data_IF_699333546451
#
_entry.id   IF_699333546451
#
_cell.length_a   1.000
_cell.length_b   1.000
_cell.length_c   1.000
_cell.angle_alpha   90.00
_cell.angle_beta   90.00
_cell.angle_gamma   90.00
#
_symmetry.space_group_name_H-M   'P 1'
#
loop_
_entity.id
_entity.type
_entity.pdbx_description
1 polymer ?
#
# COMPACT_ATOMS: atom_id res chain seq x y z
N UNK A 1 7.66 19.56 -11.88
CA UNK A 1 6.91 18.78 -10.51
C UNK A 1 5.83 17.32 -10.85
N UNK A 2 5.51 17.21 -12.10
CA UNK A 2 4.42 15.76 -12.43
C UNK A 2 5.46 14.91 -12.83
N UNK A 3 7.15 14.97 -12.85
CA UNK A 3 7.78 13.83 -12.82
C UNK A 3 8.20 12.97 -11.48
N UNK A 4 8.20 14.37 -10.56
CA UNK A 4 8.33 13.70 -8.81
C UNK A 4 7.05 13.12 -8.46
N UNK A 5 6.05 13.66 -9.03
CA UNK A 5 4.75 12.73 -8.23
C UNK A 5 4.43 11.54 -8.64
N UNK A 6 4.67 11.49 -9.74
CA UNK A 6 4.55 9.98 -10.95
C UNK A 6 5.65 8.90 -10.14
N UNK A 7 6.67 9.23 -9.87
CA UNK A 7 7.78 8.93 -8.99
C UNK A 7 7.47 8.28 -8.06
N UNK A 8 6.60 8.80 -6.87
CA UNK A 8 6.64 9.18 -5.80
C UNK A 8 5.35 7.63 -6.20
N UNK A 9 4.62 8.18 -6.90
CA UNK A 9 3.38 6.78 -6.55
C UNK A 9 3.68 5.61 -7.34
N UNK A 10 4.50 5.34 -8.21
CA UNK A 10 5.22 4.34 -8.57
C UNK A 10 6.07 3.46 -7.42
N UNK A 11 7.04 4.37 -6.81
CA UNK A 11 7.80 3.54 -5.69
C UNK A 11 6.98 3.28 -4.65
N UNK A 12 5.87 4.16 -4.23
CA UNK A 12 5.26 3.81 -3.14
C UNK A 12 4.29 2.50 -3.38
N UNK A 13 3.73 2.15 -4.82
CA UNK A 13 3.13 1.35 -4.93
C UNK A 13 3.67 -0.02 -5.11
N UNK A 14 5.32 0.07 -5.49
CA UNK A 14 6.12 -1.35 -5.70
C UNK A 14 6.36 -1.47 -4.39
N UNK A 15 6.81 -0.80 -3.30
CA UNK A 15 6.99 -0.60 -1.98
C UNK A 15 5.91 -1.48 -1.02
N UNK A 16 4.77 -1.11 -1.29
CA UNK A 16 3.53 -1.57 -0.57
C UNK A 16 3.11 -2.81 -0.86
N UNK A 17 3.25 -3.03 -1.92
CA UNK A 17 3.14 -4.75 -2.94
C UNK A 17 3.89 -5.36 -2.88
N UNK A 18 5.33 -5.00 -2.45
CA UNK A 18 6.08 -6.18 -2.11
C UNK A 18 5.82 -6.23 -0.84
N UNK A 19 5.91 -5.54 0.32
CA UNK A 19 5.31 -5.58 1.78
C UNK A 19 4.67 -6.46 2.22
N UNK A 20 3.35 -6.08 1.96
CA UNK A 20 1.83 -6.62 1.74
C UNK A 20 2.01 -8.10 0.82
N UNK A 21 2.84 -8.62 -0.15
CA UNK A 21 3.45 -9.46 -0.38
C UNK A 21 4.21 -10.37 0.65
N UNK A 22 5.05 -10.17 1.27
CA UNK A 22 5.77 -10.84 2.45
C UNK A 22 4.67 -11.30 3.36
N UNK A 23 4.23 -9.75 3.74
CA UNK A 23 3.29 -10.07 5.09
C UNK A 23 1.94 -10.46 5.41
N UNK A 24 1.55 -10.40 4.38
CA UNK A 24 0.26 -11.45 4.02
C UNK A 24 0.02 -12.81 3.83
N UNK A 25 -0.39 -13.21 5.20
CA UNK A 25 -0.43 -15.07 4.83
C UNK A 25 -1.66 -15.28 3.97
N UNK A 26 -1.94 -16.53 2.95
CA UNK A 26 -2.70 -16.86 2.62
C UNK A 26 -3.43 -17.82 3.02
N UNK A 27 -2.49 -18.54 4.27
CA UNK A 27 -3.21 -19.71 4.68
C UNK A 27 -3.61 -19.58 6.12
N UNK A 28 -4.73 -20.07 7.07
CA UNK A 28 -5.01 -19.24 8.07
C UNK A 28 -5.40 -20.67 8.78
N UNK A 29 -4.63 -21.14 10.01
CA UNK A 29 -5.31 -22.38 10.92
C UNK A 29 -6.42 -21.49 11.98
N UNK A 30 -7.67 -22.16 12.37
CA UNK A 30 -8.47 -21.74 13.40
C UNK A 30 -8.64 -22.94 13.97
N UNK A 31 -8.74 -22.96 15.32
CA UNK A 31 -8.17 -23.58 16.40
C UNK A 31 -9.77 -23.65 16.26
N UNK A 32 -10.39 -25.66 16.79
CA UNK A 32 -12.24 -25.75 16.61
C UNK A 32 -12.07 -25.65 18.11
N UNK A 33 -11.23 -25.74 19.19
CA UNK A 33 -11.51 -25.65 20.94
C UNK A 33 -11.27 -27.46 21.10
N UNK A 34 -11.45 -28.19 20.15
CA UNK A 34 -11.12 -29.36 20.39
C UNK A 34 -10.04 -30.29 20.21
N UNK A 35 -9.14 -29.32 19.55
CA UNK A 35 -7.36 -29.55 19.03
C UNK A 35 -7.81 -30.12 17.95
N UNK A 36 -8.70 -30.22 16.81
CA UNK A 36 -8.72 -30.11 15.51
C UNK A 36 -8.25 -28.31 14.71
N UNK A 37 -8.06 -28.47 13.63
CA UNK A 37 -7.43 -26.79 13.07
C UNK A 37 -7.99 -27.46 11.71
N UNK A 38 -8.77 -25.94 11.68
CA UNK A 38 -9.68 -26.26 10.00
C UNK A 38 -8.43 -25.14 9.41
N UNK A 39 -7.88 -25.09 8.11
CA UNK A 39 -7.06 -24.92 7.62
C UNK A 39 -7.94 -24.21 6.63
N UNK A 40 -7.98 -23.22 6.43
CA UNK A 40 -8.50 -22.19 5.59
C UNK A 40 -7.76 -21.25 4.28
N UNK A 41 -7.59 -21.67 3.38
CA UNK A 41 -6.95 -20.66 2.26
C UNK A 41 -7.36 -19.78 0.93
N UNK A 42 -7.28 -18.95 1.36
CA UNK A 42 -7.72 -17.91 0.06
C UNK A 42 -6.96 -17.83 -1.08
N UNK A 43 -7.89 -18.34 -2.57
CA UNK A 43 -7.65 -18.33 -3.54
C UNK A 43 -6.38 -17.38 -3.97
N UNK A 44 -5.27 -17.79 -4.74
CA UNK A 44 -4.61 -17.10 -5.36
C UNK A 44 -4.90 -15.60 -6.28
N UNK A 45 -5.94 -15.80 -6.97
CA UNK A 45 -6.62 -14.44 -7.17
C UNK A 45 -6.93 -13.37 -6.66
N UNK A 46 -7.97 -14.06 -5.21
CA UNK A 46 -8.16 -13.32 -4.43
C UNK A 46 -7.02 -12.67 -4.03
N UNK A 47 -6.11 -13.02 -3.15
CA UNK A 47 -4.92 -13.16 -2.78
C UNK A 47 -4.17 -11.85 -3.38
N UNK A 48 -3.64 -11.94 -4.50
CA UNK A 48 -3.26 -11.36 -5.81
C UNK A 48 -3.95 -9.60 -5.86
N UNK A 49 -5.16 -10.04 -5.70
CA UNK A 49 -6.01 -8.62 -6.01
C UNK A 49 -6.10 -7.95 -4.59
N UNK A 50 -6.34 -8.57 -3.56
CA UNK A 50 -6.41 -7.88 -2.73
C UNK A 50 -5.26 -7.28 -2.09
N UNK A 51 -3.64 -7.84 -2.35
CA UNK A 51 -2.86 -6.76 -2.02
C UNK A 51 -2.51 -5.88 -3.27
N UNK A 52 -2.69 -6.38 -4.64
CA UNK A 52 -2.77 -5.03 -5.23
C UNK A 52 -3.76 -3.97 -5.07
N UNK A 53 -5.17 -4.05 -4.67
CA UNK A 53 -6.25 -3.35 -4.36
C UNK A 53 -5.55 -2.11 -3.10
N UNK A 54 -4.79 -2.89 -2.40
CA UNK A 54 -4.25 -2.59 -0.84
C UNK A 54 -3.07 -1.19 -1.21
N UNK A 55 -2.25 -2.19 -2.02
CA UNK A 55 -0.89 -1.53 -2.85
C UNK A 55 -1.32 0.15 -3.67
N UNK A 56 -1.92 -0.11 -4.67
CA UNK A 56 -2.93 0.80 -5.01
C UNK A 56 -3.68 2.37 -4.34
N UNK A 57 -4.55 1.76 -2.91
CA UNK A 57 -5.11 2.85 -2.39
C UNK A 57 -3.69 3.46 -1.23
N UNK A 58 -2.59 2.84 -1.14
CA UNK A 58 -1.54 3.74 -0.41
C UNK A 58 -0.65 4.54 -1.32
N UNK A 59 -0.96 4.08 -2.34
CA UNK A 59 0.04 4.75 -3.94
C UNK A 59 -0.87 6.10 -4.27
N UNK A 60 -1.87 6.11 -3.83
CA UNK A 60 -2.94 7.05 -4.09
C UNK A 60 -2.65 8.03 -3.03
N UNK A 61 -3.11 7.56 -1.76
CA UNK A 61 -2.44 8.49 -0.35
C UNK A 61 -1.06 9.10 -1.05
N UNK A 62 -0.27 8.45 -1.45
CA UNK A 62 1.28 8.77 -1.38
C UNK A 62 1.30 9.98 -2.24
N UNK A 63 0.75 10.18 -3.43
CA UNK A 63 0.61 11.04 -4.53
C UNK A 63 0.19 11.81 -3.59
N UNK A 64 -1.29 12.30 -3.54
CA UNK A 64 -2.32 13.43 -2.64
C UNK A 64 -1.21 13.58 -1.20
N UNK A 65 -0.33 13.03 -0.07
CA UNK A 65 0.68 13.99 0.65
C UNK A 65 1.53 14.46 -0.32
N UNK A 66 2.14 13.76 -1.61
CA UNK A 66 3.30 14.42 -1.74
C UNK A 66 3.16 15.69 -2.41
N UNK A 67 1.44 15.82 -3.13
CA UNK A 67 1.35 17.09 -3.72
C UNK A 67 0.98 17.94 -2.69
N UNK A 68 0.11 18.02 -1.95
CA UNK A 68 0.20 18.55 -0.43
C UNK A 68 2.03 19.25 -0.01
N UNK A 69 2.58 18.13 0.33
CA UNK A 69 3.76 18.86 1.13
C UNK A 69 4.68 19.66 -0.23
N UNK A 70 4.26 19.15 -1.47
CA UNK A 70 5.09 20.26 -2.44
C UNK A 70 4.45 21.62 -2.53
N UNK A 71 3.24 21.87 -2.48
CA UNK A 71 2.20 22.95 -2.74
C UNK A 71 2.47 23.69 -1.02
N UNK A 72 2.82 23.37 -0.24
CA UNK A 72 3.00 24.24 1.23
C UNK A 72 4.63 24.24 0.98
N UNK A 73 5.65 23.79 0.99
CA UNK A 73 6.81 23.78 0.16
C UNK A 73 7.10 25.35 -0.43
N UNK A 74 6.27 25.15 -1.38
CA UNK A 74 6.32 26.35 -2.89
C UNK A 74 5.71 27.22 -1.77
N UNK A 75 4.40 27.59 -1.44
CA UNK A 75 4.11 28.71 -0.28
C UNK A 75 5.19 28.96 0.65
N UNK A 76 5.52 28.27 1.31
CA UNK A 76 6.65 28.91 2.36
C UNK A 76 7.59 29.84 1.31
N UNK A 77 8.40 29.07 0.10
CA UNK A 77 9.31 30.19 -0.62
C UNK A 77 9.05 31.05 -1.03
N UNK A 78 7.85 31.77 -1.39
CA UNK A 78 7.26 32.33 -1.63
C UNK A 78 6.84 33.55 -0.76
N UNK A 79 6.88 33.56 0.60
CA UNK A 79 7.01 34.61 1.94
C UNK A 79 8.55 35.20 2.39
N UNK A 80 9.24 34.27 2.02
CA UNK A 80 10.53 34.48 2.40
C UNK A 80 11.50 35.79 1.11
N UNK A 81 10.71 35.90 0.07
CA UNK A 81 11.24 36.62 -0.93
C UNK A 81 10.20 37.74 -1.32
#
# INVERSE_FOLDING_TARGET
MEKIIVKTGMYSFILTFLLLLIGTKRVWKEPEGDGVYTVTSTPYPDFFFTITRYSAIVSIISIVLSAIILYLISTSKRRDT
#
